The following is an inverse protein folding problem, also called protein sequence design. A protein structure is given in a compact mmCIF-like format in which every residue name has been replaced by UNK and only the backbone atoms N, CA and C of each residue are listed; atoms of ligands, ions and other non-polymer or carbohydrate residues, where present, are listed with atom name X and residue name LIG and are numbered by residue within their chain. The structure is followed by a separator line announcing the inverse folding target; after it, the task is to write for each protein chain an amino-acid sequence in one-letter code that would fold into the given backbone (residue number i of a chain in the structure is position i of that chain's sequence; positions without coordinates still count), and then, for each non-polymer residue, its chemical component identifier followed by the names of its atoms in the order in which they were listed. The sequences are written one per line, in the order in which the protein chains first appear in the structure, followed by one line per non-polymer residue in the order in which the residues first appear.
data_IF_907526957859
#
_entry.id   IF_907526957859
#
_cell.length_a   1.000
_cell.length_b   1.000
_cell.length_c   1.000
_cell.angle_alpha   90.00
_cell.angle_beta   90.00
_cell.angle_gamma   90.00
#
_symmetry.space_group_name_H-M   'P 1'
#
loop_
_entity.id
_entity.type
_entity.pdbx_description
1 polymer ?
#
# COMPACT_ATOMS: atom_id res chain seq x y z
N UNK A 1 -3.55 -17.10 -18.67
CA UNK A 1 -3.11 -16.46 -18.61
C UNK A 1 -1.98 -16.68 -17.33
N UNK A 2 -0.71 -15.96 -16.98
CA UNK A 2 0.08 -16.08 -16.12
C UNK A 2 -0.28 -15.14 -14.87
N UNK A 3 0.24 -15.03 -14.23
CA UNK A 3 0.44 -14.24 -13.07
C UNK A 3 0.60 -13.28 -13.40
N UNK A 4 1.94 -12.38 -14.38
CA UNK A 4 2.29 -11.74 -14.43
C UNK A 4 1.62 -10.86 -15.83
N UNK A 5 0.91 -11.77 -16.76
CA UNK A 5 0.06 -11.59 -17.63
C UNK A 5 -1.36 -10.17 -16.69
N UNK A 6 -1.36 -11.43 -16.03
CA UNK A 6 -2.67 -10.30 -15.19
C UNK A 6 -2.55 -9.48 -14.23
N UNK A 7 -1.42 -9.38 -13.78
CA UNK A 7 -0.63 -7.81 -13.03
C UNK A 7 -0.80 -7.03 -14.09
N UNK A 8 -0.20 -7.24 -15.10
CA UNK A 8 -0.02 -5.86 -16.42
C UNK A 8 -1.32 -5.81 -16.70
N UNK A 9 -2.02 -6.61 -17.46
CA UNK A 9 -3.74 -6.37 -17.19
C UNK A 9 -4.75 -5.33 -16.89
N UNK A 10 -4.39 -5.65 -15.13
CA UNK A 10 -4.71 -5.09 -14.21
C UNK A 10 -3.98 -3.59 -13.95
N UNK A 11 -2.98 -3.53 -14.08
CA UNK A 11 -2.17 -1.83 -14.15
C UNK A 11 -2.70 -1.23 -15.60
N UNK A 12 -3.23 -1.88 -16.21
CA UNK A 12 -3.29 -1.14 -16.99
C UNK A 12 -5.08 -0.39 -17.23
N UNK A 13 -5.74 -1.33 -16.88
CA UNK A 13 -7.05 -1.21 -16.41
C UNK A 13 -6.87 0.30 -15.37
N UNK A 14 -5.84 -0.16 -14.36
CA UNK A 14 -6.12 0.68 -13.33
C UNK A 14 -5.72 2.61 -14.24
N UNK A 15 -4.64 2.56 -14.75
CA UNK A 15 -4.14 3.67 -15.26
C UNK A 15 -5.44 4.00 -16.12
N UNK A 16 -6.00 3.06 -16.99
CA UNK A 16 -7.02 4.10 -17.90
C UNK A 16 -8.14 4.61 -17.15
N UNK A 17 -8.67 3.80 -15.78
CA UNK A 17 -9.75 4.49 -15.22
C UNK A 17 -9.34 5.88 -14.53
N UNK A 18 -8.33 5.81 -13.86
CA UNK A 18 -7.93 6.84 -13.10
C UNK A 18 -7.36 8.21 -14.39
N UNK A 19 -7.04 7.83 -15.40
CA UNK A 19 -6.34 8.66 -16.28
C UNK A 19 -7.09 10.30 -16.28
N UNK A 20 -6.36 11.21 -16.04
CA UNK A 20 -6.59 12.66 -16.39
C UNK A 20 -6.87 13.11 -14.51
N UNK A 21 -7.73 12.07 -13.35
CA UNK A 21 -7.92 12.32 -11.95
C UNK A 21 -7.06 12.90 -11.40
N UNK A 22 -7.18 13.96 -10.82
CA UNK A 22 -5.96 14.78 -10.39
C UNK A 22 -6.71 14.79 -8.31
N UNK A 23 -7.40 14.55 -8.14
CA UNK A 23 -7.73 13.94 -6.74
C UNK A 23 -6.80 12.44 -6.26
N UNK A 24 -5.98 12.68 -5.42
CA UNK A 24 -5.19 11.76 -5.03
C UNK A 24 -5.84 10.63 -4.18
N UNK A 25 -7.17 11.04 -3.54
CA UNK A 25 -8.03 10.19 -2.95
C UNK A 25 -8.93 9.39 -3.70
N UNK A 26 -9.48 10.09 -4.95
CA UNK A 26 -9.87 9.02 -5.74
C UNK A 26 -9.15 8.17 -6.76
N UNK A 27 -7.78 8.24 -6.78
CA UNK A 27 -6.86 7.59 -7.55
C UNK A 27 -6.39 6.47 -6.40
N UNK A 28 -6.60 6.52 -5.42
CA UNK A 28 -5.94 5.92 -4.17
C UNK A 28 -7.33 4.89 -4.13
N UNK A 29 -8.23 5.05 -3.83
CA UNK A 29 -9.57 4.58 -3.78
C UNK A 29 -9.86 3.31 -4.87
N UNK A 30 -9.78 4.33 -6.21
CA UNK A 30 -9.98 3.60 -7.51
C UNK A 30 -8.85 2.34 -7.47
N UNK A 31 -7.60 2.54 -7.42
CA UNK A 31 -6.54 1.77 -7.12
C UNK A 31 -7.02 0.40 -6.26
N UNK A 32 -7.18 0.65 -5.02
CA UNK A 32 -7.58 -0.28 -4.13
C UNK A 32 -8.91 -1.01 -4.17
N UNK A 33 -9.46 -0.67 -5.02
CA UNK A 33 -11.06 -1.29 -5.42
C UNK A 33 -10.56 -1.69 -6.64
N UNK A 34 -9.99 -1.68 -7.69
CA UNK A 34 -9.31 -2.82 -9.04
C UNK A 34 -8.35 -3.89 -8.38
N UNK A 35 -7.80 -3.75 -7.07
CA UNK A 35 -6.85 -4.39 -6.71
C UNK A 35 -7.44 -5.98 -5.87
N UNK A 36 -8.40 -5.26 -5.21
CA UNK A 36 -8.98 -5.73 -4.73
C UNK A 36 -10.18 -6.89 -5.23
N UNK A 37 -10.70 -6.10 -6.59
CA UNK A 37 -11.71 -6.99 -6.84
C UNK A 37 -10.87 -7.90 -8.12
N UNK A 38 -9.89 -7.95 -8.39
CA UNK A 38 -9.12 -8.59 -9.70
C UNK A 38 -8.54 -9.49 -8.88
N UNK A 39 -7.82 -9.78 -7.68
CA UNK A 39 -6.89 -10.46 -6.95
C UNK A 39 -7.97 -11.11 -5.36
N UNK A 40 -8.07 -12.21 -5.65
CA UNK A 40 -9.32 -12.59 -4.35
C UNK A 40 -7.83 -12.80 -3.45
N UNK A 41 -6.74 -13.08 -4.02
CA UNK A 41 -5.51 -13.10 -2.83
C UNK A 41 -4.85 -12.36 -1.63
N UNK A 42 -5.81 -11.72 -2.33
CA UNK A 42 -5.12 -9.57 -1.83
C UNK A 42 -6.09 -9.62 -0.36
N UNK A 43 -5.64 -10.20 0.44
CA UNK A 43 -6.35 -9.86 1.77
C UNK A 43 -6.62 -8.67 2.16
N UNK A 44 -5.80 -7.30 2.48
CA UNK A 44 -5.76 -6.25 2.21
C UNK A 44 -4.95 -5.51 1.45
N UNK A 45 -5.62 -4.40 1.01
CA UNK A 45 -4.78 -3.72 -0.28
C UNK A 45 -5.46 -2.24 -0.35
N UNK A 46 -4.42 -1.12 -0.08
CA UNK A 46 -5.05 0.08 0.43
C UNK A 46 -3.34 1.09 0.70
N UNK A 47 -3.85 1.99 0.75
CA UNK A 47 -2.69 3.30 0.60
C UNK A 47 -2.37 3.54 2.36
N UNK A 48 -1.20 4.08 2.76
CA UNK A 48 -0.78 4.54 3.84
C UNK A 48 -0.31 6.12 3.94
N UNK A 49 -1.18 7.11 4.35
CA UNK A 49 -0.50 8.37 3.77
C UNK A 49 0.60 8.70 5.11
N UNK A 50 1.49 9.85 4.26
CA UNK A 50 2.42 10.45 5.33
C UNK A 50 1.52 11.66 6.00
N UNK A 51 1.90 11.17 7.09
CA UNK A 51 0.46 12.88 7.70
C UNK A 51 1.16 14.20 7.45
N UNK A 52 0.37 15.28 7.11
CA UNK A 52 0.98 15.98 6.98
C UNK A 52 1.07 16.70 8.18
N UNK A 53 0.91 16.81 9.28
CA UNK A 53 1.24 17.38 10.67
C UNK A 53 2.31 16.56 11.76
N UNK A 54 2.86 14.95 11.15
CA UNK A 54 3.40 14.14 11.59
C UNK A 54 4.36 14.06 10.65
N UNK A 55 5.14 14.30 10.33
CA UNK A 55 5.99 13.50 8.90
C UNK A 55 7.25 12.36 9.07
N UNK A 56 6.46 11.88 10.15
CA UNK A 56 7.77 10.34 10.53
C UNK A 56 6.35 9.40 11.21
N UNK A 57 4.97 9.88 10.66
CA UNK A 57 4.38 8.99 11.16
C UNK A 57 2.82 8.38 9.25
N UNK A 58 2.79 7.15 9.40
CA UNK A 58 2.26 7.05 8.34
C UNK A 58 0.27 7.34 9.11
N UNK A 59 -0.87 7.42 8.01
CA UNK A 59 -2.10 7.56 8.68
C UNK A 59 -2.56 6.63 7.75
N UNK A 60 -3.59 5.91 7.48
CA UNK A 60 -4.50 4.96 6.82
C UNK A 60 -5.18 5.81 6.00
N UNK A 61 -5.32 5.78 4.80
CA UNK A 61 -5.73 6.05 3.79
C UNK A 61 -6.66 5.18 3.21
N UNK A 62 -7.25 5.50 1.55
CA UNK A 62 -8.69 4.54 1.04
C UNK A 62 -7.36 3.23 1.29
N UNK A 63 -8.82 2.27 1.33
CA UNK A 63 -8.01 0.33 1.78
C UNK A 63 -9.45 0.01 1.55
N UNK A 64 -9.47 -1.60 0.99
CA UNK A 64 -10.10 -2.63 0.92
C UNK A 64 -9.69 -3.62 1.91
N UNK A 65 -10.38 -4.29 2.45
CA UNK A 65 -9.91 -5.82 3.14
C UNK A 65 -10.41 -5.50 4.89
N UNK A 66 -9.98 -6.18 5.41
CA UNK A 66 -10.43 -6.05 7.13
C UNK A 66 -9.42 -4.72 7.64
N UNK A 67 -9.83 -4.29 9.06
CA UNK A 67 -9.90 -3.48 9.41
C UNK A 67 -8.15 -3.10 9.52
N UNK A 68 -7.86 -1.82 9.37
CA UNK A 68 -6.39 -1.44 9.43
C UNK A 68 -5.93 -0.63 10.40
N UNK A 69 -4.98 -0.63 11.03
CA UNK A 69 -3.97 0.01 11.97
C UNK A 69 -4.31 1.88 11.61
N UNK A 70 -4.92 2.75 12.55
CA UNK A 70 -5.07 4.24 12.49
C UNK A 70 -3.27 4.60 11.44
N UNK A 71 -2.52 4.21 12.43
CA UNK A 71 -1.73 4.72 12.69
C UNK A 71 0.10 3.83 12.48
N UNK A 72 0.86 4.38 11.88
CA UNK A 72 2.27 3.29 11.74
C UNK A 72 3.70 4.19 12.05
N UNK A 73 3.96 4.23 13.20
CA UNK A 73 5.22 5.24 12.98
C UNK A 73 6.17 4.48 11.64
N UNK A 74 7.03 5.45 11.18
CA UNK A 74 8.05 5.37 10.17
C UNK A 74 9.43 4.26 10.72
N UNK A 75 9.31 3.98 11.93
CA UNK A 75 10.23 3.45 12.82
C UNK A 75 9.93 2.02 13.52
N UNK A 76 8.77 1.64 12.72
CA UNK A 76 8.06 0.29 13.10
C UNK A 76 7.42 -0.19 11.66
N UNK A 77 7.42 -1.76 11.89
CA UNK A 77 6.74 -2.79 11.25
C UNK A 77 7.24 -2.32 9.46
N UNK A 78 6.72 -3.20 9.23
CA UNK A 78 7.07 -3.02 7.31
C UNK A 78 6.70 -1.95 6.33
N UNK A 79 5.75 -1.45 6.83
CA UNK A 79 5.13 -0.35 6.04
C UNK A 79 6.11 1.19 6.62
N UNK A 80 6.63 1.28 7.72
CA UNK A 80 7.33 1.96 8.76
C UNK A 80 8.99 1.71 7.56
N UNK A 81 9.56 0.28 7.65
CA UNK A 81 10.64 0.18 6.65
C UNK A 81 10.55 0.79 5.77
N UNK A 82 9.76 0.50 4.81
CA UNK A 82 9.28 1.30 3.38
C UNK A 82 9.64 2.42 3.39
N UNK A 83 8.60 3.57 4.05
CA UNK A 83 8.54 4.73 4.39
C UNK A 83 9.81 5.20 4.59
N UNK A 84 10.83 5.03 5.10
CA UNK A 84 12.37 5.09 5.95
C UNK A 84 13.18 4.97 4.82
N UNK A 85 12.93 3.51 4.01
CA UNK A 85 14.20 3.62 3.05
C UNK A 85 13.47 3.76 1.59
N UNK A 86 12.57 4.24 1.44
CA UNK A 86 11.79 4.83 0.42
C UNK A 86 12.00 4.00 -1.04
N UNK A 87 11.78 2.20 -0.86
CA UNK A 87 12.21 0.97 -1.05
C UNK A 87 11.12 0.01 -1.04
N UNK A 88 10.39 -0.68 -2.40
CA UNK A 88 9.28 -1.65 -2.09
C UNK A 88 10.51 -2.39 -1.23
N UNK A 89 9.37 -3.49 -0.20
CA UNK A 89 10.00 -4.35 0.49
C UNK A 89 8.52 -5.69 0.40
N UNK A 90 9.17 -6.86 0.13
CA UNK A 90 8.73 -7.76 -0.37
C UNK A 90 9.27 -8.99 0.87
N UNK A 91 7.92 -9.12 1.87
CA UNK A 91 8.06 -10.00 2.94
C UNK A 91 7.40 -11.27 2.79
N UNK A 92 7.75 -12.38 2.88
CA UNK A 92 7.23 -13.66 2.33
C UNK A 92 6.48 -14.14 3.84
N UNK A 93 7.14 -13.69 4.61
CA UNK A 93 6.41 -14.28 6.32
C UNK A 93 6.51 -13.09 7.40
N UNK A 94 5.56 -12.60 7.71
CA UNK A 94 5.63 -11.19 8.24
C UNK A 94 6.19 -11.26 9.75
N UNK A 95 6.08 -13.02 10.15
CA UNK A 95 6.06 -13.57 11.66
C UNK A 95 7.95 -13.23 11.76
N UNK A 96 7.91 -13.07 10.96
CA UNK A 96 9.82 -13.19 10.66
C UNK A 96 10.51 -11.46 10.59
N UNK A 97 9.64 -11.01 10.43
CA UNK A 97 9.93 -9.60 10.28
C UNK A 97 10.22 -8.85 11.44
N UNK A 98 11.08 -8.53 11.76
CA UNK A 98 11.86 -7.41 13.01
C UNK A 98 10.58 -6.27 12.91
N UNK A 99 9.78 -5.97 14.45
CA UNK A 99 9.15 -5.00 14.42
C UNK A 99 7.53 -4.93 13.75
N UNK A 100 7.50 -5.86 13.39
CA UNK A 100 6.12 -5.93 12.42
C UNK A 100 4.82 -5.80 13.58
N UNK A 101 4.18 -5.02 12.46
CA UNK A 101 2.80 -4.57 13.16
C UNK A 101 1.88 -5.32 12.90
N UNK A 102 1.23 -6.21 14.28
CA UNK A 102 0.46 -7.01 13.47
C UNK A 102 -1.47 -6.50 13.48
N UNK A 103 -1.29 -5.40 12.86
CA UNK A 103 -2.82 -5.38 12.83
C UNK A 103 -3.93 -5.78 12.09
N UNK A 104 -3.46 -6.89 11.91
CA UNK A 104 -4.56 -8.24 11.43
C UNK A 104 -3.73 -9.91 11.78
N UNK A 105 -4.43 -10.22 12.61
CA UNK A 105 -3.82 -11.46 12.69
C UNK A 105 -3.25 -12.59 11.44
N UNK A 106 -4.59 -12.47 10.62
CA UNK A 106 -4.41 -13.46 9.47
C UNK A 106 -3.60 -12.70 8.02
N UNK A 107 -3.17 -11.90 8.26
CA UNK A 107 -1.72 -11.41 7.39
C UNK A 107 -0.91 -12.81 7.57
N UNK A 108 0.09 -13.19 6.45
CA UNK A 108 0.95 -13.79 6.33
C UNK A 108 1.99 -13.13 5.21
N UNK A 109 1.71 -12.71 4.77
CA UNK A 109 3.20 -12.20 3.79
C UNK A 109 2.79 -10.65 3.06
N UNK A 110 3.19 -9.97 2.67
CA UNK A 110 3.28 -8.81 2.20
C UNK A 110 3.84 -8.17 1.16
N UNK A 111 3.43 -6.96 1.02
CA UNK A 111 4.72 -6.36 -0.29
C UNK A 111 3.86 -4.74 -0.03
N UNK A 112 4.69 -3.71 0.06
CA UNK A 112 4.29 -2.25 0.81
C UNK A 112 5.70 -1.72 -0.28
N UNK A 113 5.24 -0.54 -1.10
CA UNK A 113 5.77 0.22 -2.05
C UNK A 113 5.07 1.70 -1.98
N UNK A 114 6.34 2.21 -2.40
CA UNK A 114 6.68 3.60 -1.66
C UNK A 114 5.82 4.24 -2.49
N UNK A 115 4.92 5.58 -2.48
CA UNK A 115 4.36 6.48 -3.56
C UNK A 115 5.24 7.77 -3.30
N UNK A 116 6.01 8.37 -4.36
CA UNK A 116 6.73 9.36 -4.04
C UNK A 116 6.25 10.20 -5.38
N UNK A 117 6.25 11.81 -5.00
CA UNK A 117 5.91 12.47 -5.80
C UNK A 117 6.94 13.09 -6.54
N UNK A 118 7.10 13.75 -7.51
CA UNK A 118 7.61 14.45 -8.92
C UNK A 118 8.93 15.18 -7.99
N UNK A 119 9.03 15.31 -6.25
CA UNK A 119 9.92 15.98 -6.10
C UNK A 119 11.02 14.55 -5.70
N UNK A 120 10.73 13.09 -5.72
CA UNK A 120 11.37 12.10 -5.16
C UNK A 120 10.85 11.90 -3.57
N UNK A 121 10.04 13.13 -2.87
CA UNK A 121 9.41 12.82 -1.78
C UNK A 121 8.57 11.80 -1.08
N UNK A 122 8.03 11.11 -0.51
CA UNK A 122 7.02 10.34 0.17
C UNK A 122 5.97 11.03 0.32
N UNK A 123 4.94 10.17 -0.84
CA UNK A 123 3.23 11.09 -0.13
C UNK A 123 2.91 9.62 0.55
N UNK A 124 3.30 8.36 0.28
CA UNK A 124 2.50 7.37 1.15
C UNK A 124 3.43 5.79 0.55
#
# INVERSE_FOLDING_TARGET
MTKAQKYQEVLEEIKAVIEGETSMTARYATASCLLAQRFDYFFWTGFYEVDPLKNDELVVGPYQGTLGCLRIPFSRGVCGACATQKKTIIVEDVHAFPGHIACDSQTNSEIVVPVLNKDGELAA
#
